data_IF_814410959397
#
_entry.id   IF_814410959397
#
_cell.length_a   1.000
_cell.length_b   1.000
_cell.length_c   1.000
_cell.angle_alpha   90.00
_cell.angle_beta   90.00
_cell.angle_gamma   90.00
#
_symmetry.space_group_name_H-M   'P 1'
#
loop_
_entity.id
_entity.type
_entity.pdbx_description
1 polymer ?
#
# COMPACT_ATOMS: atom_id res chain seq x y z
N UNK A 1 -2.04 -14.63 8.32
CA UNK A 1 -2.21 -14.36 8.58
C UNK A 1 -1.70 -12.91 8.40
N UNK A 2 -1.33 -12.64 7.96
CA UNK A 2 -1.30 -10.97 8.20
C UNK A 2 -2.13 -10.55 7.02
N UNK A 3 -3.27 -9.86 7.78
CA UNK A 3 -4.35 -9.47 6.92
C UNK A 3 -4.31 -7.97 7.09
N UNK A 4 -3.55 -7.46 6.06
CA UNK A 4 -3.39 -5.61 6.48
C UNK A 4 -4.88 -4.93 5.96
N UNK A 5 -4.44 -4.05 7.30
CA UNK A 5 -5.99 -3.27 6.80
C UNK A 5 -5.52 -1.87 6.47
N UNK A 6 -6.75 -2.10 5.18
CA UNK A 6 -6.47 -0.15 4.71
C UNK A 6 -8.05 0.69 5.10
N UNK A 7 -7.61 1.85 4.81
CA UNK A 7 -8.72 2.70 4.65
C UNK A 7 -9.01 3.59 3.26
N UNK A 8 -10.09 3.48 2.77
CA UNK A 8 -10.25 4.28 1.41
C UNK A 8 -11.08 5.24 1.98
N UNK A 9 -10.67 6.51 1.62
CA UNK A 9 -11.35 7.62 2.24
C UNK A 9 -11.73 8.62 0.57
N UNK A 10 -13.10 9.19 0.06
CA UNK A 10 -13.32 10.05 -0.79
C UNK A 10 -12.81 11.36 -0.46
N UNK A 11 -12.54 12.38 -1.34
CA UNK A 11 -11.86 12.98 -1.03
C UNK A 11 -13.06 14.39 -1.82
N UNK A 12 -12.94 15.57 -1.63
CA UNK A 12 -14.02 16.57 -2.30
C UNK A 12 -13.57 17.44 -3.58
N UNK A 13 -12.64 16.66 -4.25
CA UNK A 13 -12.66 16.60 -5.06
C UNK A 13 -12.63 15.45 -6.48
N UNK A 14 -13.26 14.39 -6.01
CA UNK A 14 -13.67 13.64 -6.27
C UNK A 14 -12.87 12.37 -6.48
N UNK A 15 -11.40 12.42 -6.04
CA UNK A 15 -10.76 11.32 -5.83
C UNK A 15 -11.02 10.61 -4.61
N UNK A 16 -10.08 9.26 -4.85
CA UNK A 16 -9.67 8.55 -3.29
C UNK A 16 -8.90 8.37 -3.47
N UNK A 17 -8.49 8.64 -1.67
CA UNK A 17 -7.20 8.24 -0.60
C UNK A 17 -7.62 7.09 0.02
N UNK A 18 -6.14 6.61 -0.41
CA UNK A 18 -6.39 5.07 0.38
C UNK A 18 -4.98 5.22 1.34
N UNK A 19 -4.93 4.41 2.51
CA UNK A 19 -3.76 4.33 3.27
C UNK A 19 -3.36 2.88 3.96
N UNK A 20 -2.22 2.40 4.56
CA UNK A 20 -2.59 1.62 5.39
C UNK A 20 -2.57 1.57 7.02
N UNK A 21 -3.61 1.12 7.67
CA UNK A 21 -4.17 1.81 8.89
C UNK A 21 -2.71 1.28 9.95
N UNK A 22 -1.85 0.65 9.62
CA UNK A 22 -0.90 0.30 10.64
C UNK A 22 0.49 0.92 10.25
N UNK A 23 0.38 1.48 8.55
CA UNK A 23 1.63 1.81 8.35
C UNK A 23 1.43 2.82 7.19
N UNK A 24 0.36 4.11 8.05
CA UNK A 24 -0.24 5.19 7.17
C UNK A 24 1.02 6.08 6.23
N UNK A 25 2.29 5.67 6.37
CA UNK A 25 3.43 6.24 5.51
C UNK A 25 3.14 5.44 4.16
N UNK A 26 1.97 4.29 3.69
CA UNK A 26 1.88 3.69 2.62
C UNK A 26 0.25 4.07 2.32
N UNK A 27 0.44 5.45 1.30
CA UNK A 27 -0.82 5.71 0.72
C UNK A 27 -0.79 6.18 -0.35
N UNK A 28 -2.01 6.03 -1.50
CA UNK A 28 -1.90 6.45 -2.28
C UNK A 28 -3.19 6.95 -2.98
N UNK A 29 -3.13 7.85 -3.94
CA UNK A 29 -4.19 8.28 -4.06
C UNK A 29 -4.86 8.06 -5.77
N UNK A 30 -6.22 8.00 -6.01
CA UNK A 30 -6.80 7.61 -7.37
C UNK A 30 -8.06 8.28 -7.80
N UNK A 31 -8.21 8.06 -9.19
CA UNK A 31 -10.01 8.59 -9.63
C UNK A 31 -10.78 7.93 -8.80
N UNK A 32 -10.77 6.30 -8.70
CA UNK A 32 -11.56 5.22 -8.42
C UNK A 32 -10.97 5.14 -7.45
N UNK A 33 -12.08 4.04 -6.36
CA UNK A 33 -11.61 3.47 -5.54
C UNK A 33 -10.53 2.27 -5.86
N UNK A 34 -10.99 1.54 -6.53
CA UNK A 34 -9.86 0.79 -7.65
C UNK A 34 -9.01 0.84 -7.73
N UNK A 35 -8.49 1.97 -8.45
CA UNK A 35 -7.28 3.03 -8.97
C UNK A 35 -6.61 3.06 -7.56
N UNK A 36 -6.87 3.76 -6.79
CA UNK A 36 -6.51 3.67 -5.04
C UNK A 36 -6.21 2.63 -4.39
N UNK A 37 -6.84 1.34 -4.53
CA UNK A 37 -6.75 0.24 -4.26
C UNK A 37 -5.06 -0.37 -4.66
N UNK A 38 -5.34 0.00 -6.03
CA UNK A 38 -3.87 -0.80 -6.86
C UNK A 38 -2.76 0.25 -6.44
N UNK A 39 -3.29 1.57 -6.56
CA UNK A 39 -1.90 1.98 -6.06
C UNK A 39 -1.31 1.81 -4.88
N UNK A 40 -2.43 1.71 -3.89
CA UNK A 40 -1.32 1.32 -2.46
C UNK A 40 -1.41 0.37 -2.94
N UNK A 41 -1.63 -0.72 -3.62
CA UNK A 41 -1.04 -1.98 -3.51
C UNK A 41 0.73 -1.97 -4.01
N UNK A 42 0.53 -1.25 -5.05
CA UNK A 42 1.51 -1.26 -5.67
C UNK A 42 3.28 -0.57 -4.63
N UNK A 43 2.09 0.44 -3.82
CA UNK A 43 3.19 1.18 -3.08
C UNK A 43 3.49 0.19 -2.15
N UNK A 44 2.57 -0.55 -1.11
CA UNK A 44 2.71 -1.15 -0.08
C UNK A 44 3.63 -2.78 -0.66
N UNK A 45 3.79 -3.09 -1.67
CA UNK A 45 4.29 -4.07 -2.06
C UNK A 45 5.60 -3.74 -2.06
N UNK A 46 5.95 -2.51 -2.96
CA UNK A 46 7.72 -2.19 -2.91
C UNK A 46 7.63 -1.70 -1.25
N UNK A 47 7.48 -1.36 -0.65
CA UNK A 47 7.75 -0.92 0.84
C UNK A 47 7.89 -2.36 1.42
N UNK A 48 7.33 -2.99 1.43
CA UNK A 48 7.09 -4.92 1.90
C UNK A 48 8.34 -5.41 1.56
N UNK A 49 8.65 -5.20 0.46
CA UNK A 49 9.80 -5.19 -0.77
C UNK A 49 11.16 -5.01 0.22
N UNK A 50 11.16 -3.92 0.00
CA UNK A 50 12.60 -3.22 0.64
C UNK A 50 12.73 -3.61 1.74
N UNK A 51 11.68 -4.26 2.88
CA UNK A 51 11.96 -4.64 4.23
C UNK A 51 12.30 -6.14 3.99
N UNK A 52 11.61 -6.82 3.52
CA UNK A 52 11.89 -8.00 2.72
C UNK A 52 13.20 -8.28 2.33
N UNK A 53 14.10 -7.78 1.49
CA UNK A 53 14.55 -8.12 0.14
C UNK A 53 16.32 -8.52 1.55
N UNK A 54 16.44 -7.91 2.69
CA UNK A 54 17.41 -8.48 3.84
C UNK A 54 17.26 -9.84 3.71
N UNK A 55 15.94 -10.00 4.22
CA UNK A 55 16.16 -11.80 4.15
C UNK A 55 16.11 -12.41 2.91
N UNK A 56 15.78 -11.83 1.94
CA UNK A 56 15.67 -12.42 0.32
C UNK A 56 17.09 -12.82 0.16
N UNK A 57 17.75 -11.64 0.28
CA UNK A 57 19.23 -12.02 0.21
C UNK A 57 19.89 -13.12 1.19
N UNK A 58 19.21 -13.07 2.17
CA UNK A 58 19.87 -14.45 3.28
C UNK A 58 19.48 -16.05 2.43
N UNK A 59 18.11 -15.87 1.83
CA UNK A 59 17.69 -16.77 1.29
C UNK A 59 18.24 -17.37 0.27
N UNK A 60 18.29 -16.09 -0.55
CA UNK A 60 19.10 -17.27 -1.93
C UNK A 60 20.58 -17.14 -1.40
N UNK A 61 21.19 -17.08 -0.59
CA UNK A 61 22.09 -17.34 -0.22
C UNK A 61 22.43 -19.36 0.04
#
# INVERSE_FOLDING_TARGET
>A
MNEINYVIESLPNGEFYAYLLEYNQCCAYGETENEAIENLREISYDFFSEINSVFAIDDMA
#
